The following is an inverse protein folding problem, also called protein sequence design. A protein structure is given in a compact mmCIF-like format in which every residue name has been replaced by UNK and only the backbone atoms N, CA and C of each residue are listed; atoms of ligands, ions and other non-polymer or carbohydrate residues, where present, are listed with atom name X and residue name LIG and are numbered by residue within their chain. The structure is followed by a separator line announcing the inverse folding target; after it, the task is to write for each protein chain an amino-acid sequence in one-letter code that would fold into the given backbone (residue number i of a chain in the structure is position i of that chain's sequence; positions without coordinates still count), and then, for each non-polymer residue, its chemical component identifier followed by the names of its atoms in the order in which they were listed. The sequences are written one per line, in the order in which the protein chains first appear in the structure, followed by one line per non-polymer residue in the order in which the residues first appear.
data_IF_505222824030
#
_entry.id   IF_505222824030
#
_cell.length_a   1.000
_cell.length_b   1.000
_cell.length_c   1.000
_cell.angle_alpha   90.00
_cell.angle_beta   90.00
_cell.angle_gamma   90.00
#
_symmetry.space_group_name_H-M   'P 1'
#
loop_
_entity.id
_entity.type
_entity.pdbx_description
1 polymer ?
#
# COMPACT_ATOMS: atom_id res chain seq x y z
N UNK A 1 -7.15 19.03 4.61
CA UNK A 1 -8.03 18.67 4.13
C UNK A 1 -8.30 17.30 2.81
N UNK A 2 -8.96 16.28 2.47
CA UNK A 2 -8.98 15.87 1.22
C UNK A 2 -9.45 16.25 0.68
N UNK A 3 -10.75 17.12 0.50
CA UNK A 3 -11.46 18.09 -0.19
C UNK A 3 -11.84 19.54 0.92
N UNK A 4 -11.85 20.80 -0.17
CA UNK A 4 -12.33 21.55 0.53
C UNK A 4 -13.61 22.45 0.61
N UNK A 5 -14.61 21.27 -0.53
CA UNK A 5 -16.04 21.51 0.13
C UNK A 5 -16.58 20.55 0.44
N UNK A 6 -16.22 18.98 -0.28
CA UNK A 6 -16.98 17.75 0.09
C UNK A 6 -16.32 17.29 1.51
N UNK A 7 -15.54 17.33 1.32
CA UNK A 7 -14.83 16.78 2.62
C UNK A 7 -13.54 17.82 3.87
N UNK A 8 -14.47 18.84 3.96
CA UNK A 8 -13.65 20.15 5.04
C UNK A 8 -13.09 19.80 6.40
N UNK A 9 -12.71 18.60 6.41
CA UNK A 9 -12.55 18.09 7.92
C UNK A 9 -11.51 16.87 8.10
N UNK A 10 -10.50 16.91 8.37
CA UNK A 10 -9.17 15.85 8.43
C UNK A 10 -9.96 14.81 8.18
N UNK A 11 -8.95 13.32 7.76
CA UNK A 11 -8.21 11.87 7.71
C UNK A 11 -7.27 11.90 7.62
N UNK A 12 -6.59 11.25 8.96
CA UNK A 12 -5.13 11.27 9.10
C UNK A 12 -4.61 10.55 7.97
N UNK A 13 -5.21 9.14 7.30
CA UNK A 13 -4.86 8.06 6.37
C UNK A 13 -4.62 9.41 4.89
N UNK A 14 -5.61 10.03 4.39
CA UNK A 14 -5.40 11.44 3.63
C UNK A 14 -4.22 12.07 3.54
N UNK A 15 -4.09 12.81 4.92
CA UNK A 15 -2.61 14.02 5.30
C UNK A 15 -1.43 13.23 5.09
N UNK A 16 -1.33 11.65 5.47
CA UNK A 16 -0.28 10.92 5.29
C UNK A 16 0.09 11.01 3.66
N UNK A 17 -0.40 10.93 2.63
CA UNK A 17 -0.55 11.21 1.10
C UNK A 17 -0.25 12.44 1.18
N UNK A 18 -0.89 13.87 1.57
CA UNK A 18 -0.93 15.10 1.19
C UNK A 18 0.27 15.94 1.30
N UNK A 19 1.27 15.20 2.42
CA UNK A 19 2.10 15.89 2.95
C UNK A 19 3.87 15.48 1.50
N UNK A 20 3.55 14.43 0.95
CA UNK A 20 4.29 13.96 -0.33
C UNK A 20 4.57 14.94 -0.86
N UNK A 21 3.91 15.42 -1.75
CA UNK A 21 3.68 16.44 -3.00
C UNK A 21 4.42 17.89 -2.09
N UNK A 22 3.68 18.19 -1.14
CA UNK A 22 3.44 19.54 0.37
C UNK A 22 5.19 19.75 0.14
N UNK A 23 5.84 18.62 0.57
CA UNK A 23 7.28 18.88 1.72
C UNK A 23 8.34 19.41 0.16
N UNK A 24 7.65 19.92 -0.47
CA UNK A 24 8.78 20.54 -1.71
C UNK A 24 8.14 21.93 -2.12
N UNK A 25 7.09 22.09 -1.43
CA UNK A 25 6.36 23.75 -1.30
C UNK A 25 6.70 24.05 0.12
N UNK A 26 6.48 23.00 1.54
CA UNK A 26 6.90 23.58 2.70
C UNK A 26 7.23 22.63 3.69
N UNK A 27 8.90 21.99 3.42
CA UNK A 27 8.99 21.16 4.12
C UNK A 27 8.80 20.80 5.67
N UNK A 28 8.67 22.05 6.36
CA UNK A 28 8.78 22.26 7.84
C UNK A 28 7.11 22.45 8.26
N UNK A 29 5.93 23.13 7.27
CA UNK A 29 4.88 22.61 7.94
C UNK A 29 4.50 21.05 6.92
N UNK A 30 5.06 20.36 6.25
CA UNK A 30 4.79 18.98 6.25
C UNK A 30 4.78 18.33 6.98
N UNK A 31 6.41 17.93 7.86
CA UNK A 31 6.81 17.64 9.10
C UNK A 31 6.02 18.28 10.29
N UNK A 32 5.41 19.23 10.41
CA UNK A 32 4.69 19.90 11.20
C UNK A 32 3.34 19.26 11.50
N UNK A 33 2.68 18.94 9.97
CA UNK A 33 1.27 17.91 9.94
C UNK A 33 1.77 16.57 10.42
N UNK A 34 2.47 15.80 9.79
CA UNK A 34 2.67 15.08 10.17
C UNK A 34 3.00 14.47 11.54
N UNK A 35 3.55 15.40 12.86
CA UNK A 35 4.17 15.35 13.89
C UNK A 35 2.27 15.86 14.96
N UNK A 36 1.84 16.76 13.82
CA UNK A 36 0.51 16.86 15.02
C UNK A 36 0.29 15.94 15.42
N UNK A 37 -0.65 14.69 14.39
CA UNK A 37 -0.97 13.68 14.95
C UNK A 37 -0.69 12.49 15.68
N UNK A 38 0.61 12.76 16.52
CA UNK A 38 1.31 11.96 17.12
C UNK A 38 1.50 12.74 18.46
N UNK A 39 1.16 13.84 18.48
CA UNK A 39 1.62 14.41 20.04
C UNK A 39 0.39 14.00 20.77
N UNK A 40 0.97 14.35 21.69
CA UNK A 40 0.24 13.59 23.40
C UNK A 40 -0.74 14.06 23.66
N UNK A 41 -1.60 15.50 22.93
CA UNK A 41 -3.13 15.63 23.18
C UNK A 41 -4.01 15.67 21.85
N UNK A 42 -3.10 14.86 20.75
CA UNK A 42 -3.67 14.25 19.49
C UNK A 42 -4.27 12.79 19.85
N UNK A 43 -3.10 11.91 19.81
CA UNK A 43 -2.69 10.52 19.93
C UNK A 43 -3.38 10.08 21.10
N UNK A 44 -4.12 9.42 21.10
CA UNK A 44 -5.01 8.75 22.27
C UNK A 44 -3.55 7.92 23.20
N UNK A 45 -3.60 7.88 24.45
CA UNK A 45 -2.57 7.31 25.41
C UNK A 45 -2.47 5.83 25.41
N UNK A 46 -3.40 5.29 24.48
CA UNK A 46 -3.31 3.75 24.44
C UNK A 46 -2.34 3.33 22.97
N UNK A 47 -1.67 4.84 21.97
CA UNK A 47 -1.32 4.51 21.52
C UNK A 47 -2.45 5.13 19.73
N UNK A 48 -3.18 4.86 19.51
CA UNK A 48 -4.75 5.01 18.56
C UNK A 48 -3.94 6.74 18.07
N UNK A 49 -3.77 6.44 16.68
CA UNK A 49 -4.05 7.90 15.91
C UNK A 49 -5.29 8.52 15.52
N UNK A 50 -5.71 9.21 15.76
CA UNK A 50 -7.26 9.76 15.41
C UNK A 50 -7.82 9.43 13.89
N UNK A 51 -9.05 8.75 13.55
CA UNK A 51 -8.89 9.12 11.99
C UNK A 51 -9.70 9.91 11.53
N UNK A 52 -10.87 10.68 12.55
CA UNK A 52 -11.60 11.27 11.51
C UNK A 52 -12.60 11.94 12.69
N UNK A 53 -12.28 13.45 12.06
CA UNK A 53 -13.26 14.33 13.10
C UNK A 53 -14.29 14.06 14.16
N UNK A 54 -15.29 13.22 13.13
CA UNK A 54 -16.61 12.49 13.75
C UNK A 54 -16.57 11.16 14.20
N UNK A 55 -15.43 10.70 14.21
CA UNK A 55 -14.82 9.16 14.25
C UNK A 55 -13.65 8.79 14.74
N UNK A 56 -13.26 9.66 16.01
CA UNK A 56 -11.49 9.46 16.32
C UNK A 56 -11.32 8.15 16.08
N UNK A 57 -11.94 6.91 16.32
CA UNK A 57 -11.75 5.97 17.22
C UNK A 57 -11.81 4.48 16.54
N UNK A 58 -12.40 5.00 14.87
CA UNK A 58 -11.97 5.03 13.74
C UNK A 58 -10.49 4.31 13.27
N UNK A 59 -10.37 3.01 12.42
CA UNK A 59 -9.39 2.70 11.64
C UNK A 59 -8.80 3.06 10.30
N UNK A 60 -7.63 3.69 10.15
CA UNK A 60 -6.86 3.69 8.79
C UNK A 60 -6.21 2.92 8.44
N UNK A 61 -5.50 2.50 7.17
CA UNK A 61 -4.35 2.34 6.71
C UNK A 61 -3.48 2.85 7.66
N UNK A 62 -2.42 2.30 8.32
CA UNK A 62 -1.02 2.96 9.25
C UNK A 62 -0.17 3.20 8.22
N UNK A 63 -0.76 4.40 6.94
CA UNK A 63 0.53 4.89 5.98
C UNK A 63 1.62 5.90 6.47
N UNK A 64 0.65 6.41 8.14
CA UNK A 64 1.76 7.56 8.43
C UNK A 64 2.75 7.71 8.63
N UNK A 65 3.14 6.22 9.21
CA UNK A 65 4.98 6.16 9.50
C UNK A 65 5.70 6.21 8.26
N UNK A 66 4.68 5.57 6.87
CA UNK A 66 5.58 5.76 5.61
C UNK A 66 5.83 7.19 5.24
N UNK A 67 4.67 7.81 5.62
CA UNK A 67 4.75 9.27 4.98
C UNK A 67 5.99 10.17 5.98
N UNK A 68 5.88 9.56 7.54
CA UNK A 68 6.71 10.80 7.90
C UNK A 68 8.57 10.18 7.50
N UNK A 69 8.86 9.10 7.15
CA UNK A 69 9.66 8.42 6.65
C UNK A 69 10.25 8.08 5.05
N UNK A 70 9.31 8.99 4.10
CA UNK A 70 9.30 9.54 2.83
C UNK A 70 9.66 11.38 2.87
N UNK A 71 8.48 12.02 3.50
CA UNK A 71 8.87 13.43 4.15
C UNK A 71 10.79 13.42 4.56
N UNK A 72 10.58 12.95 5.52
CA UNK A 72 12.38 13.29 5.77
C UNK A 72 13.42 12.83 5.03
N UNK A 73 12.91 11.59 4.06
CA UNK A 73 13.97 11.69 3.00
C UNK A 73 14.08 12.54 1.38
N UNK A 74 12.77 12.51 1.88
CA UNK A 74 12.58 14.40 0.83
C UNK A 74 12.87 15.56 0.83
N UNK A 75 12.88 15.77 2.10
CA UNK A 75 13.21 17.20 2.58
C UNK A 75 15.07 17.37 2.52
N UNK A 76 15.67 16.60 2.68
CA UNK A 76 17.43 16.84 2.45
C UNK A 76 18.26 15.22 1.93
N UNK A 77 18.94 15.56 1.19
CA UNK A 77 19.88 15.21 0.91
C UNK A 77 20.66 13.78 2.22
N UNK A 78 20.39 12.28 1.80
CA UNK A 78 21.38 11.91 2.84
C UNK A 78 22.13 12.39 3.74
N UNK A 79 22.96 12.52 5.00
CA UNK A 79 23.61 12.99 5.88
C UNK A 79 23.13 14.32 6.32
N UNK A 80 22.70 14.93 5.64
CA UNK A 80 21.44 16.41 6.03
C UNK A 80 20.46 16.56 6.56
N UNK A 81 19.71 15.56 6.61
CA UNK A 81 17.97 15.16 7.03
C UNK A 81 18.05 14.90 8.63
N UNK A 82 16.70 15.51 8.76
CA UNK A 82 16.20 16.05 10.10
C UNK A 82 16.36 15.05 11.30
N UNK A 83 17.20 14.30 11.80
CA UNK A 83 17.02 13.30 12.38
C UNK A 83 16.00 13.74 13.63
N UNK A 84 15.95 14.77 14.55
CA UNK A 84 15.28 15.17 15.76
C UNK A 84 13.75 14.54 15.25
N UNK A 85 13.42 15.31 13.90
CA UNK A 85 12.23 14.68 13.30
C UNK A 85 11.76 13.79 13.41
N UNK A 86 12.85 12.70 13.02
CA UNK A 86 12.72 11.32 12.99
C UNK A 86 12.69 10.53 14.06
N UNK A 87 13.40 10.58 14.87
CA UNK A 87 13.13 10.19 15.94
C UNK A 87 12.36 10.72 16.83
N UNK A 88 11.71 11.93 16.65
CA UNK A 88 10.51 12.14 17.52
C UNK A 88 9.64 11.50 16.89
N UNK A 89 9.19 11.29 15.74
CA UNK A 89 8.20 10.70 14.82
C UNK A 89 8.02 9.14 15.69
N UNK A 90 9.33 8.43 15.66
CA UNK A 90 9.62 6.77 15.58
C UNK A 90 8.97 6.54 17.01
N UNK A 91 9.52 7.51 17.96
CA UNK A 91 9.23 6.85 19.00
C UNK A 91 7.47 7.02 19.73
N UNK A 92 6.84 7.71 19.32
CA UNK A 92 5.68 7.94 19.01
C UNK A 92 4.83 6.64 17.90
N UNK A 93 5.14 6.74 16.96
CA UNK A 93 5.31 5.33 16.09
C UNK A 93 5.39 4.33 16.85
N UNK A 94 6.02 3.99 17.67
CA UNK A 94 6.19 3.07 18.21
C UNK A 94 5.15 2.55 19.16
N UNK A 95 4.21 3.78 19.97
CA UNK A 95 2.96 3.63 20.53
C UNK A 95 2.06 2.86 20.06
N UNK A 96 2.28 3.66 18.54
CA UNK A 96 1.08 3.39 17.26
C UNK A 96 0.71 2.02 16.81
N UNK A 97 1.89 1.67 16.67
CA UNK A 97 2.71 -0.42 16.30
C UNK A 97 2.13 -0.77 17.44
N UNK A 98 2.28 -0.46 18.90
CA UNK A 98 1.74 -1.39 20.08
C UNK A 98 0.33 -1.35 19.92
N UNK A 99 -0.57 -0.63 19.62
CA UNK A 99 -1.61 -0.09 19.43
C UNK A 99 -2.35 -1.13 18.55
N UNK A 100 -1.80 -0.86 17.66
CA UNK A 100 -1.92 -2.05 16.22
C UNK A 100 -1.63 -3.68 16.83
N UNK A 101 -0.93 -3.97 17.40
CA UNK A 101 -0.47 -5.21 18.00
C UNK A 101 -1.52 -6.06 18.53
N UNK A 102 -1.75 -5.29 19.62
CA UNK A 102 -2.97 -5.30 21.17
C UNK A 102 -4.07 -5.85 20.39
N UNK A 103 -4.68 -4.65 19.71
CA UNK A 103 -5.96 -4.45 19.45
C UNK A 103 -6.53 -5.15 17.95
N UNK A 104 -5.86 -5.14 17.22
CA UNK A 104 -5.86 -5.68 15.76
C UNK A 104 -5.51 -7.69 15.44
N UNK A 105 -4.38 -8.01 16.47
CA UNK A 105 -4.14 -9.14 16.74
C UNK A 105 -4.74 -10.28 17.53
N UNK A 106 -5.89 -10.68 17.53
CA UNK A 106 -6.84 -10.87 18.94
C UNK A 106 -6.21 -12.40 19.12
N UNK A 107 -5.95 -12.75 18.64
CA UNK A 107 -5.34 -14.59 18.30
C UNK A 107 -3.92 -14.20 19.16
N UNK A 108 -3.02 -13.36 19.04
CA UNK A 108 -1.55 -13.53 19.17
C UNK A 108 -0.84 -14.31 17.59
N UNK A 109 -1.16 -14.68 16.48
CA UNK A 109 -0.84 -15.23 15.36
C UNK A 109 0.03 -14.50 14.38
N UNK A 110 -0.03 -12.97 14.35
CA UNK A 110 0.08 -12.05 13.85
C UNK A 110 -0.36 -12.31 12.34
N UNK A 111 -1.71 -12.83 12.37
CA UNK A 111 -2.81 -12.01 11.44
C UNK A 111 -3.79 -11.52 11.59
N UNK A 112 -4.29 -10.17 11.27
CA UNK A 112 -4.66 -8.62 11.48
C UNK A 112 -6.04 -8.58 11.04
N UNK A 113 -6.81 -8.64 11.95
CA UNK A 113 -8.23 -8.45 11.50
C UNK A 113 -8.59 -7.02 11.85
N UNK A 114 -8.29 -5.96 10.97
CA UNK A 114 -8.40 -4.26 11.37
C UNK A 114 -9.97 -3.76 11.16
N UNK A 115 -10.98 -4.46 10.91
CA UNK A 115 -12.13 -4.21 10.46
C UNK A 115 -12.43 -3.64 8.95
N UNK A 116 -12.85 -1.86 9.29
CA UNK A 116 -12.36 -1.21 7.76
C UNK A 116 -11.51 -0.69 7.79
N UNK A 117 -10.71 -0.16 6.91
CA UNK A 117 -9.58 -0.38 7.00
C UNK A 117 -9.52 0.79 5.18
N UNK A 118 -10.41 1.73 5.41
CA UNK A 118 -10.30 2.97 4.29
C UNK A 118 -10.89 2.36 2.95
N UNK A 119 -11.07 0.87 2.52
CA UNK A 119 -11.18 0.44 1.48
C UNK A 119 -12.96 0.06 1.45
N UNK A 120 -13.87 0.94 1.87
CA UNK A 120 -15.50 1.01 1.82
C UNK A 120 -15.89 -0.04 1.59
N UNK A 121 -15.94 -0.11 0.27
CA UNK A 121 -17.12 -1.39 -0.43
C UNK A 121 -16.08 -2.25 -1.33
N UNK A 122 -14.70 -2.05 -0.47
CA UNK A 122 -14.04 -3.63 -1.15
C UNK A 122 -14.06 -5.36 -1.17
N UNK A 123 -14.94 -5.36 0.58
CA UNK A 123 -15.17 -6.78 0.78
C UNK A 123 -16.58 -7.45 -0.39
N UNK A 124 -16.92 -8.41 0.27
CA UNK A 124 -18.38 -9.00 0.37
C UNK A 124 -19.05 -8.74 1.54
N UNK A 125 -18.46 -8.48 2.62
CA UNK A 125 -19.33 -8.17 3.78
C UNK A 125 -19.06 -6.50 3.90
N UNK A 126 -19.45 -6.41 5.01
CA UNK A 126 -19.07 -5.16 6.00
C UNK A 126 -18.21 -5.36 6.92
N UNK A 127 -16.90 -5.26 7.19
CA UNK A 127 -15.91 -5.27 7.72
C UNK A 127 -16.16 -5.00 8.97
N UNK A 128 -17.00 -4.20 9.26
CA UNK A 128 -17.35 -3.27 10.67
C UNK A 128 -18.25 -3.50 11.23
N UNK A 129 -18.63 -4.74 10.77
CA UNK A 129 -20.16 -5.91 11.21
C UNK A 129 -19.57 -7.22 11.64
N UNK A 130 -20.35 -7.89 12.81
CA UNK A 130 -20.16 -9.29 12.53
C UNK A 130 -20.74 -9.95 11.85
N UNK A 131 -20.12 -10.62 10.93
CA UNK A 131 -20.40 -11.56 10.01
C UNK A 131 -21.51 -12.77 10.06
N UNK A 132 -22.20 -12.39 8.98
CA UNK A 132 -23.81 -12.83 9.15
C UNK A 132 -23.41 -14.81 9.05
N UNK A 133 -22.17 -15.27 8.69
CA UNK A 133 -21.97 -16.80 8.51
C UNK A 133 -21.75 -17.25 10.40
N UNK A 134 -21.16 -16.24 10.97
CA UNK A 134 -20.16 -16.49 12.00
C UNK A 134 -18.61 -16.99 11.54
N UNK A 135 -18.54 -17.24 12.96
CA UNK A 135 -16.69 -17.15 12.74
C UNK A 135 -16.07 -16.03 12.30
N UNK A 136 -15.00 -15.97 11.99
CA UNK A 136 -14.07 -14.49 11.91
C UNK A 136 -13.46 -14.67 10.72
N UNK A 137 -13.00 -13.14 9.91
CA UNK A 137 -12.24 -12.89 8.84
C UNK A 137 -11.24 -12.35 9.32
N UNK A 138 -10.08 -13.38 8.46
CA UNK A 138 -8.54 -12.83 8.54
C UNK A 138 -8.31 -12.00 7.26
N UNK A 139 -7.95 -11.03 7.51
CA UNK A 139 -7.73 -10.07 6.47
C UNK A 139 -6.73 -9.93 5.59
N UNK A 140 -5.74 -10.37 4.26
CA UNK A 140 -4.89 -10.36 3.95
C UNK A 140 -4.20 -8.55 4.03
N UNK A 141 -5.17 -7.79 3.12
CA UNK A 141 -4.90 -6.39 3.42
C UNK A 141 -3.86 -5.33 5.15
N UNK A 142 -5.24 -5.51 5.83
CA UNK A 142 -5.20 -5.48 7.52
C UNK A 142 -3.67 -6.27 7.78
N UNK A 143 -3.31 -7.63 7.77
CA UNK A 143 -2.06 -8.12 7.87
C UNK A 143 -0.71 -7.57 6.87
N UNK A 144 -1.03 -7.27 5.63
CA UNK A 144 0.18 -6.92 4.51
C UNK A 144 0.04 -5.22 5.37
N UNK A 145 -0.17 -4.76 5.76
CA UNK A 145 -0.44 -3.07 6.64
C UNK A 145 0.24 -3.10 7.32
N UNK A 146 0.30 -3.97 8.19
CA UNK A 146 1.28 -4.34 9.53
C UNK A 146 2.83 -4.81 9.47
N UNK A 147 2.69 -5.48 8.01
CA UNK A 147 4.37 -5.49 8.02
C UNK A 147 4.88 -4.73 6.81
N UNK A 148 4.14 -4.30 6.12
CA UNK A 148 4.15 -2.85 5.89
C UNK A 148 4.72 -2.00 6.59
N UNK A 149 4.12 -1.56 7.83
CA UNK A 149 4.49 -0.80 8.66
C UNK A 149 5.74 -1.51 9.98
N UNK A 150 5.91 -2.44 10.03
CA UNK A 150 6.98 -3.11 10.25
C UNK A 150 8.16 -2.70 9.52
N UNK A 151 8.45 -2.83 7.90
CA UNK A 151 9.46 -2.71 7.48
C UNK A 151 9.93 -1.16 7.51
N UNK A 152 8.55 -0.39 7.34
CA UNK A 152 9.19 1.06 7.63
C UNK A 152 9.85 1.56 8.69
N UNK A 153 9.31 0.85 10.07
CA UNK A 153 9.67 1.19 11.18
C UNK A 153 11.32 0.71 11.14
N UNK A 154 11.57 -0.87 10.52
CA UNK A 154 12.82 -0.81 10.64
C UNK A 154 13.78 -0.17 9.55
N UNK A 155 13.47 0.33 8.77
CA UNK A 155 14.55 1.38 8.03
C UNK A 155 14.84 2.69 8.74
N UNK A 156 13.11 3.21 9.51
CA UNK A 156 14.01 4.32 10.06
C UNK A 156 14.69 4.20 11.59
N UNK A 157 14.16 2.84 12.05
CA UNK A 157 15.08 2.48 13.00
C UNK A 157 16.85 2.33 12.79
N UNK A 158 16.98 1.78 11.80
CA UNK A 158 18.23 1.52 11.01
C UNK A 158 19.26 2.81 10.62
N UNK A 159 18.02 3.84 9.94
CA UNK A 159 18.80 5.18 9.60
C UNK A 159 18.69 5.80 11.05
N UNK A 160 18.37 5.69 12.29
CA UNK A 160 18.34 6.21 13.31
C UNK A 160 19.85 5.64 13.85
N UNK A 161 19.94 4.11 13.83
CA UNK A 161 21.26 3.61 15.16
C UNK A 161 22.33 3.63 14.23
N UNK A 162 22.35 4.59 13.17
CA UNK A 162 23.39 5.04 12.71
C UNK A 162 24.01 6.30 12.93
N UNK A 163 23.52 6.84 14.42
CA UNK A 163 23.70 7.92 14.61
C UNK A 163 23.70 7.74 16.41
N UNK A 164 22.99 6.78 16.88
CA UNK A 164 22.36 5.93 18.35
C UNK A 164 22.36 4.67 17.95
N UNK A 165 23.22 3.90 18.74
CA UNK A 165 22.68 2.79 18.85
C UNK A 165 21.67 1.84 19.83
N UNK A 166 21.14 2.54 20.58
CA UNK A 166 19.64 2.41 21.13
C UNK A 166 18.75 1.89 20.29
N UNK A 167 17.96 2.51 18.67
CA UNK A 167 18.00 1.64 17.63
C UNK A 167 18.24 0.81 17.20
N UNK A 168 19.17 -0.03 17.64
CA UNK A 168 19.31 -1.40 16.63
C UNK A 168 18.77 -2.39 17.74
N UNK A 169 18.19 -2.35 18.75
CA UNK A 169 17.81 -3.26 19.06
C UNK A 169 16.18 -3.47 18.85
N UNK A 170 16.50 -2.08 18.75
CA UNK A 170 14.33 -1.28 17.87
C UNK A 170 14.07 -2.36 16.57
N UNK A 171 15.53 -1.99 15.82
CA UNK A 171 15.37 -2.61 14.43
C UNK A 171 15.64 -4.45 14.48
N UNK A 172 15.95 -4.96 15.85
CA UNK A 172 15.84 -6.13 15.64
C UNK A 172 14.34 -6.64 15.86
N UNK A 173 13.75 -6.01 16.69
CA UNK A 173 12.41 -6.36 17.13
C UNK A 173 11.37 -6.32 16.17
N UNK A 174 11.51 -4.85 14.83
CA UNK A 174 10.66 -5.10 13.91
C UNK A 174 11.11 -6.03 12.80
N UNK A 175 12.17 -6.23 12.61
CA UNK A 175 13.19 -7.62 11.82
C UNK A 175 12.25 -8.84 12.27
N UNK A 176 12.19 -9.31 13.64
CA UNK A 176 11.47 -10.47 13.95
C UNK A 176 10.05 -10.44 13.73
N UNK A 177 9.47 -9.79 14.23
CA UNK A 177 8.12 -9.11 14.23
C UNK A 177 7.85 -9.11 12.35
N UNK A 178 8.37 -8.64 11.55
CA UNK A 178 7.96 -8.73 10.19
C UNK A 178 7.79 -9.97 9.48
N UNK A 179 8.95 -11.25 10.23
CA UNK A 179 9.75 -12.02 9.57
C UNK A 179 8.16 -13.40 10.47
N UNK A 180 7.69 -13.08 11.55
CA UNK A 180 6.30 -13.67 12.17
C UNK A 180 5.33 -13.58 11.41
N UNK A 181 5.48 -12.21 10.73
CA UNK A 181 3.63 -11.68 9.57
C UNK A 181 3.95 -12.45 8.62
N UNK A 182 5.44 -12.46 7.82
CA UNK A 182 5.30 -13.31 6.79
C UNK A 182 5.10 -14.75 6.80
N UNK A 183 5.34 -15.37 7.47
CA UNK A 183 5.14 -16.72 8.09
C UNK A 183 4.06 -16.71 7.68
N UNK A 184 3.02 -16.09 8.91
CA UNK A 184 2.01 -16.16 9.17
C UNK A 184 0.83 -15.95 7.61
N UNK A 185 1.23 -15.11 7.07
CA UNK A 185 0.88 -14.27 5.17
C UNK A 185 0.74 -15.79 4.44
N UNK A 186 2.01 -16.74 4.63
CA UNK A 186 2.62 -17.50 3.91
C UNK A 186 2.34 -19.30 4.42
N UNK A 187 1.90 -19.32 5.01
CA UNK A 187 1.66 -20.55 5.77
C UNK A 187 1.36 -21.76 4.42
N UNK A 188 0.77 -21.08 3.81
CA UNK A 188 0.13 -21.79 2.80
C UNK A 188 0.74 -23.39 2.73
N UNK A 189 0.12 -24.22 3.15
CA UNK A 189 0.61 -26.18 3.01
C UNK A 189 0.01 -26.45 4.00
N UNK A 190 -0.33 -26.35 4.67
CA UNK A 190 -1.32 -26.99 6.29
C UNK A 190 -3.12 -26.36 5.66
N UNK A 191 -3.22 -25.03 5.11
CA UNK A 191 -4.45 -24.32 5.29
C UNK A 191 -4.90 -23.33 5.75
N UNK A 192 -3.47 -22.59 6.14
CA UNK A 192 -3.94 -22.03 7.35
C UNK A 192 -3.30 -20.15 7.24
N UNK A 193 -2.70 -20.29 5.51
CA UNK A 193 -2.07 -18.95 5.24
C UNK A 193 -3.11 -18.00 4.71
N UNK A 194 -3.12 -16.95 3.79
CA UNK A 194 -4.08 -16.44 3.12
C UNK A 194 -3.32 -16.07 1.60
N UNK A 195 -2.21 -17.02 0.95
CA UNK A 195 -1.99 -17.41 -0.21
C UNK A 195 -2.67 -18.39 -0.85
N UNK A 196 -3.49 -18.33 -1.56
CA UNK A 196 -4.22 -19.65 -2.22
C UNK A 196 -3.08 -20.08 -3.61
N UNK A 197 -2.81 -20.96 -3.47
CA UNK A 197 -1.31 -21.71 -4.18
C UNK A 197 -2.58 -22.26 -5.55
N UNK A 198 -3.58 -22.32 -5.21
CA UNK A 198 -4.02 -22.65 -6.91
C UNK A 198 -4.50 -21.50 -7.86
N UNK A 199 -4.86 -20.41 -6.93
CA UNK A 199 -5.36 -18.96 -7.85
C UNK A 199 -3.54 -18.06 -8.27
N UNK A 200 -2.60 -18.31 -7.15
CA UNK A 200 -1.34 -17.76 -7.34
C UNK A 200 -1.63 -16.32 -6.85
N UNK A 201 -2.65 -15.62 -5.69
CA UNK A 201 -3.18 -14.50 -5.00
C UNK A 201 -3.11 -14.79 -3.71
N UNK A 202 -3.20 -13.63 -2.78
CA UNK A 202 -3.46 -13.29 -1.74
C UNK A 202 -5.03 -12.94 -1.39
N UNK A 203 -5.90 -13.91 -0.66
CA UNK A 203 -6.99 -13.72 -0.16
C UNK A 203 -7.70 -13.21 1.05
N UNK A 204 -8.78 -12.81 1.66
CA UNK A 204 -9.47 -12.72 2.73
C UNK A 204 -9.81 -14.09 3.27
N UNK A 205 -9.82 -14.82 4.42
CA UNK A 205 -9.82 -15.90 4.65
C UNK A 205 -10.84 -15.89 5.40
N UNK A 206 -12.68 -16.84 5.44
CA UNK A 206 -13.07 -16.95 6.49
C UNK A 206 -13.04 -18.28 7.18
N UNK A 207 -12.65 -17.99 8.44
CA UNK A 207 -12.23 -19.34 9.38
C UNK A 207 -13.55 -19.39 10.35
N UNK A 208 -14.29 -20.45 10.26
CA UNK A 208 -14.60 -21.59 11.01
C UNK A 208 -13.92 -22.08 12.12
N UNK A 209 -14.62 -22.50 13.02
CA UNK A 209 -14.25 -23.53 13.98
C UNK A 209 -13.40 -25.25 13.76
N UNK A 210 -13.77 -25.70 12.35
CA UNK A 210 -13.20 -26.67 12.03
C UNK A 210 -13.17 -26.50 10.34
N UNK A 211 -13.84 -25.51 9.63
CA UNK A 211 -13.19 -25.21 8.43
C UNK A 211 -12.33 -23.77 7.74
N UNK A 212 -12.33 -23.68 6.61
CA UNK A 212 -11.61 -22.10 6.06
C UNK A 212 -12.11 -22.03 4.89
N UNK A 213 -12.64 -20.99 4.35
CA UNK A 213 -12.91 -20.55 2.74
C UNK A 213 -11.97 -19.40 2.86
N UNK A 214 -11.45 -19.45 1.60
CA UNK A 214 -10.74 -18.07 0.88
C UNK A 214 -11.82 -17.35 0.54
N UNK A 215 -12.16 -16.16 0.09
CA UNK A 215 -13.12 -14.99 -0.50
C UNK A 215 -11.90 -14.74 -1.88
N UNK A 216 -12.54 -15.64 -2.76
CA UNK A 216 -11.78 -15.08 -3.86
C UNK A 216 -12.31 -14.10 -5.06
N UNK A 217 -12.13 -13.27 -4.52
CA UNK A 217 -11.89 -11.63 -4.82
C UNK A 217 -10.93 -10.79 -5.45
N UNK A 218 -10.40 -10.79 -6.86
CA UNK A 218 -9.24 -10.61 -6.94
C UNK A 218 -9.41 -8.69 -6.73
N UNK A 219 -8.68 -8.43 -5.90
CA UNK A 219 -8.73 -7.31 -5.53
C UNK A 219 -7.85 -6.19 -5.05
N UNK A 220 -7.73 -5.23 -4.62
CA UNK A 220 -6.50 -4.23 -4.18
C UNK A 220 -6.11 -5.05 -2.85
N UNK A 221 -6.90 -5.53 -2.23
CA UNK A 221 -6.32 -6.19 -0.84
C UNK A 221 -5.67 -7.59 -0.99
N UNK A 222 -5.08 -8.08 -2.38
CA UNK A 222 -4.59 -9.46 -2.29
C UNK A 222 -3.58 -8.68 -3.23
N UNK A 223 -3.12 -7.61 -3.27
CA UNK A 223 -2.05 -6.71 -4.08
C UNK A 223 -1.35 -5.48 -3.34
N UNK A 224 -1.84 -5.34 -1.85
CA UNK A 224 -1.38 -4.98 -0.58
C UNK A 224 0.09 -5.27 0.12
N UNK A 225 0.23 -6.81 0.12
CA UNK A 225 1.08 -7.39 0.43
C UNK A 225 2.49 -7.08 -0.47
N UNK A 226 2.45 -6.60 -1.83
CA UNK A 226 3.45 -5.76 -2.45
C UNK A 226 3.84 -5.20 -1.84
N UNK A 227 3.48 -3.95 -1.42
CA UNK A 227 3.98 -2.75 -0.27
C UNK A 227 4.97 -2.70 0.63
N UNK A 228 4.84 -4.24 1.17
CA UNK A 228 5.65 -4.89 2.61
C UNK A 228 6.80 -5.34 1.61
N UNK A 229 8.36 -4.11 1.41
CA UNK A 229 9.38 -4.86 0.90
C UNK A 229 10.43 -3.53 1.67
N UNK A 230 11.66 -4.33 1.93
CA UNK A 230 12.84 -3.36 1.97
C UNK A 230 13.94 -3.83 1.79
N UNK A 231 14.86 -3.19 1.33
CA UNK A 231 16.43 -3.48 0.81
C UNK A 231 17.34 -3.20 1.86
N UNK A 232 17.90 -4.23 2.80
CA UNK A 232 19.11 -4.02 3.36
C UNK A 232 20.25 -4.03 2.67
N UNK A 233 20.75 -2.93 3.05
CA UNK A 233 22.49 -2.98 2.00
C UNK A 233 23.38 -3.37 3.09
N UNK A 234 24.31 -4.39 2.55
CA UNK A 234 25.31 -5.23 3.30
C UNK A 234 26.39 -3.96 3.93
N UNK A 235 26.34 -2.91 3.11
CA UNK A 235 26.99 -1.64 3.87
C UNK A 235 26.64 -0.77 4.82
N UNK A 236 25.45 -1.03 4.92
CA UNK A 236 24.53 -0.35 6.70
C UNK A 236 24.78 -1.05 7.61
N UNK A 237 24.36 -2.57 7.18
CA UNK A 237 24.78 -3.62 8.03
C UNK A 237 26.29 -3.75 8.76
N UNK A 238 27.28 -3.64 8.07
CA UNK A 238 28.43 -3.86 8.21
C UNK A 238 28.61 -2.51 9.58
N UNK A 239 28.05 -1.65 9.73
CA UNK A 239 28.15 -0.47 10.59
C UNK A 239 27.14 -0.84 11.84
N UNK A 240 26.43 -1.95 12.23
CA UNK A 240 25.66 -2.29 12.72
C UNK A 240 25.69 -3.76 13.26
N UNK A 241 26.43 -3.70 14.19
CA UNK A 241 27.25 -5.27 14.32
C UNK A 241 25.89 -5.83 15.31
N UNK A 242 25.46 -5.67 16.30
CA UNK A 242 24.49 -6.04 16.77
C UNK A 242 23.14 -6.52 16.43
N UNK A 243 22.45 -5.63 15.26
CA UNK A 243 21.87 -5.62 14.35
C UNK A 243 22.12 -7.12 13.10
N UNK A 244 23.26 -6.89 13.03
CA UNK A 244 23.74 -7.90 11.94
C UNK A 244 23.77 -9.19 12.66
N UNK A 245 24.16 -9.37 13.91
CA UNK A 245 24.45 -10.43 14.77
C UNK A 245 23.09 -10.76 15.17
N UNK A 246 22.07 -10.51 15.39
CA UNK A 246 20.96 -10.74 15.83
C UNK A 246 20.28 -11.76 14.35
N UNK A 247 20.15 -11.01 13.22
CA UNK A 247 19.97 -11.35 11.92
C UNK A 247 20.71 -12.73 11.40
N UNK A 248 21.66 -12.40 11.80
CA UNK A 248 22.81 -14.02 11.55
C UNK A 248 21.97 -14.89 12.52
N UNK A 249 22.08 -14.66 13.83
CA UNK A 249 21.49 -15.66 14.71
C UNK A 249 20.14 -16.12 13.97
N UNK A 250 19.24 -15.29 13.71
CA UNK A 250 17.95 -15.79 13.39
C UNK A 250 17.76 -16.58 12.32
N UNK A 251 18.78 -16.31 11.30
CA UNK A 251 18.66 -16.96 9.62
C UNK A 251 19.35 -18.71 10.41
N UNK A 252 20.52 -18.43 11.22
CA UNK A 252 20.57 -20.06 11.38
C UNK A 252 20.10 -20.73 12.23
N UNK A 253 19.11 -19.71 13.15
CA UNK A 253 18.55 -20.71 14.08
C UNK A 253 16.94 -21.28 13.72
N UNK A 254 16.24 -20.24 12.85
CA UNK A 254 14.95 -20.56 12.52
C UNK A 254 14.78 -20.56 10.73
N UNK A 255 15.08 -21.95 10.75
CA UNK A 255 15.47 -22.31 9.20
C UNK A 255 14.29 -22.79 8.90
N UNK A 256 13.21 -23.01 9.73
CA UNK A 256 11.83 -23.83 9.42
C UNK A 256 10.99 -22.66 8.87
N UNK A 257 11.57 -21.05 8.86
CA UNK A 257 10.89 -20.26 8.27
C UNK A 257 11.56 -19.85 7.03
N UNK A 258 12.93 -20.65 6.81
CA UNK A 258 13.31 -19.81 5.70
C UNK A 258 12.52 -20.21 4.14
N UNK A 259 11.66 -21.02 4.19
CA UNK A 259 11.21 -21.69 2.92
C UNK A 259 10.42 -20.71 2.57
N UNK A 260 9.43 -19.90 3.73
CA UNK A 260 8.39 -19.24 3.69
C UNK A 260 8.66 -17.26 3.56
N UNK A 261 9.74 -17.26 4.10
CA UNK A 261 10.51 -15.79 4.30
C UNK A 261 11.19 -15.74 2.48
N UNK A 262 11.13 -14.47 1.83
CA UNK A 262 11.85 -13.59 1.29
C UNK A 262 12.80 -13.37 1.59
N UNK A 263 13.57 -13.76 1.68
CA UNK A 263 14.81 -13.63 2.27
C UNK A 263 16.25 -13.95 1.49
N UNK A 264 16.18 -13.36 0.16
CA UNK A 264 17.52 -13.43 -1.10
C UNK A 264 18.93 -12.44 -0.45
N UNK A 265 19.78 -12.88 -0.62
CA UNK A 265 20.73 -12.94 -0.29
C UNK A 265 21.51 -12.61 -1.89
N UNK A 266 21.76 -11.82 -2.55
CA UNK A 266 22.92 -11.81 -3.09
C UNK A 266 23.94 -12.22 -3.25
N UNK A 267 24.38 -13.56 -3.11
CA UNK A 267 25.74 -14.23 -2.77
C UNK A 267 26.72 -13.26 -3.71
N UNK A 268 27.78 -13.03 -2.67
CA UNK A 268 28.69 -11.85 -2.94
C UNK A 268 28.99 -11.64 -4.52
N UNK A 269 28.42 -10.08 -4.74
CA UNK A 269 28.16 -9.57 -5.88
C UNK A 269 29.79 -9.71 -7.12
N UNK A 270 29.18 -10.35 -8.37
CA UNK A 270 30.87 -10.90 -8.76
C UNK A 270 31.42 -9.38 -9.00
N UNK A 271 31.34 -8.81 -8.94
CA UNK A 271 31.66 -6.91 -8.62
C UNK A 271 32.15 -6.59 -7.41
N UNK A 272 32.24 -7.37 -6.28
CA UNK A 272 33.05 -7.55 -5.21
C UNK A 272 31.96 -6.09 -4.00
N UNK A 273 31.02 -6.21 -4.48
CA UNK A 273 30.11 -4.94 -3.90
C UNK A 273 29.42 -6.08 -2.48
N UNK A 274 29.19 -5.28 -0.87
CA UNK A 274 28.75 -6.32 -0.28
C UNK A 274 26.69 -6.96 -0.29
N UNK A 275 26.74 -7.82 0.07
CA UNK A 275 25.32 -8.52 0.12
C UNK A 275 24.05 -7.77 0.15
N UNK A 276 23.36 -8.00 -0.90
CA UNK A 276 21.91 -7.02 -0.41
C UNK A 276 21.35 -8.08 0.33
N UNK A 277 20.30 -7.83 0.93
CA UNK A 277 18.92 -9.18 1.34
C UNK A 277 17.58 -8.20 1.20
N UNK A 278 16.53 -9.01 0.51
CA UNK A 278 15.21 -8.09 0.36
C UNK A 278 14.53 -9.04 1.31
N UNK A 279 13.58 -7.97 2.30
CA UNK A 279 13.01 -8.37 3.06
C UNK A 279 11.67 -8.28 2.15
N UNK A 280 10.35 -9.33 1.80
CA UNK A 280 9.20 -9.05 1.31
C UNK A 280 8.04 -10.01 1.56
N UNK A 281 6.65 -9.66 1.89
CA UNK A 281 5.61 -10.92 1.86
C UNK A 281 5.88 -11.43 0.63
N UNK A 282 5.50 -11.55 -0.40
CA UNK A 282 5.74 -12.32 -1.65
C UNK A 282 7.30 -12.79 -2.25
N UNK A 283 7.17 -14.29 -2.07
CA UNK A 283 8.69 -14.53 -2.68
C UNK A 283 8.65 -14.56 -3.44
N UNK A 284 9.77 -14.78 -4.41
CA UNK A 284 10.05 -14.38 -6.07
C UNK A 284 8.71 -15.05 -7.04
N UNK A 285 8.52 -15.93 -6.61
CA UNK A 285 7.53 -17.12 -7.19
C UNK A 285 6.25 -16.39 -7.48
N UNK A 286 5.39 -16.12 -5.99
CA UNK A 286 4.47 -15.38 -5.88
C UNK A 286 4.23 -13.66 -6.39
N UNK A 287 5.89 -13.28 -6.46
CA UNK A 287 5.64 -11.86 -7.12
C UNK A 287 5.64 -11.75 -8.64
N UNK A 288 5.87 -12.91 -9.51
CA UNK A 288 5.85 -13.10 -10.09
C UNK A 288 3.84 -13.41 -10.56
N UNK A 289 3.61 -14.76 -9.68
CA UNK A 289 2.19 -14.52 -10.11
C UNK A 289 1.28 -13.09 -9.68
N UNK A 290 2.01 -12.61 -8.75
CA UNK A 290 0.65 -11.20 -8.25
C UNK A 290 0.96 -10.49 -9.99
N UNK A 291 2.63 -10.26 -10.09
CA UNK A 291 2.86 -9.15 -11.35
C UNK A 291 2.22 -9.68 -12.43
N UNK A 292 2.04 -10.68 -12.78
CA UNK A 292 0.86 -11.49 -14.24
C UNK A 292 0.03 -11.24 -13.91
N UNK A 293 -1.05 -10.57 -12.64
CA UNK A 293 -2.52 -10.37 -12.61
C UNK A 293 -2.71 -9.01 -12.85
N UNK A 294 -1.61 -8.32 -12.26
CA UNK A 294 -1.52 -6.92 -11.93
C UNK A 294 -0.83 -5.59 -13.11
N UNK A 295 -0.26 -6.76 -14.06
CA UNK A 295 -0.14 -6.06 -15.36
C UNK A 295 -0.71 -6.71 -16.67
N UNK A 296 -2.30 -7.21 -16.17
CA UNK A 296 -2.90 -7.94 -17.92
C UNK A 296 -3.74 -6.95 -17.92
N UNK A 297 -4.42 -6.77 -19.10
CA UNK A 297 -5.49 -5.63 -18.91
C UNK A 297 -6.88 -6.08 -19.26
N UNK A 298 -6.67 -6.93 -18.88
CA UNK A 298 -8.33 -8.21 -18.26
C UNK A 298 -8.34 -8.26 -17.00
N UNK A 299 -7.58 -7.72 -16.23
CA UNK A 299 -7.59 -7.67 -14.88
C UNK A 299 -7.17 -6.46 -14.44
N UNK A 300 -6.20 -6.07 -13.81
CA UNK A 300 -5.84 -4.71 -13.37
C UNK A 300 -5.55 -3.96 -13.83
N UNK A 301 -4.47 -3.80 -15.06
CA UNK A 301 -4.15 -2.97 -15.91
C UNK A 301 -5.32 -2.55 -16.69
N UNK A 302 -5.58 -0.84 -16.43
CA UNK A 302 -6.20 0.29 -16.62
C UNK A 302 -5.48 0.74 -17.77
N UNK A 303 -5.67 1.39 -18.85
CA UNK A 303 -5.76 2.28 -19.55
C UNK A 303 -4.68 3.77 -18.93
N UNK A 304 -5.24 3.78 -17.68
CA UNK A 304 -5.05 4.66 -16.87
C UNK A 304 -4.55 5.00 -15.52
N UNK A 305 -4.03 3.13 -15.65
CA UNK A 305 -3.59 2.86 -13.97
C UNK A 305 -3.90 1.41 -13.78
N UNK A 306 -4.25 1.44 -11.91
CA UNK A 306 -4.34 -0.17 -11.63
C UNK A 306 -5.77 -0.05 -11.05
N UNK A 307 -6.27 -1.16 -11.32
CA UNK A 307 -7.80 -0.85 -11.05
C UNK A 307 -8.13 -1.33 -9.49
N UNK A 308 -8.59 -0.85 -8.60
CA UNK A 308 -8.91 -1.29 -7.54
C UNK A 308 -9.89 -2.61 -7.26
N UNK A 309 -10.39 -3.43 -8.16
CA UNK A 309 -10.69 -4.51 -8.85
C UNK A 309 -10.01 -5.37 -9.82
N UNK A 310 -9.94 -6.33 -10.07
CA UNK A 310 -10.03 -7.07 -11.42
C UNK A 310 -11.40 -6.73 -12.16
N UNK A 311 -11.03 -6.64 -13.47
CA UNK A 311 -12.08 -6.70 -14.33
C UNK A 311 -12.56 -7.74 -14.78
N UNK A 312 -12.12 -9.06 -14.61
CA UNK A 312 -12.48 -10.49 -14.49
C UNK A 312 -13.95 -10.60 -13.57
N UNK A 313 -14.09 -9.66 -12.60
CA UNK A 313 -15.23 -9.69 -12.06
C UNK A 313 -16.84 -9.11 -13.03
N UNK A 314 -16.07 -8.35 -13.70
CA UNK A 314 -17.12 -7.85 -15.30
C UNK A 314 -18.17 -9.31 -15.15
N UNK A 315 -17.22 -10.10 -16.21
CA UNK A 315 -17.90 -11.43 -16.42
C UNK A 315 -18.24 -12.73 -15.75
N UNK A 316 -17.41 -12.83 -14.01
CA UNK A 316 -17.35 -13.62 -13.04
C UNK A 316 -17.64 -13.04 -11.94
N UNK A 317 -18.40 -12.19 -11.35
CA UNK A 317 -18.76 -11.98 -10.71
C UNK A 317 -18.72 -12.72 -8.98
N UNK A 318 -17.63 -12.48 -7.83
CA UNK A 318 -17.93 -13.42 -6.82
C UNK A 318 -19.24 -12.93 -6.19
N UNK A 319 -19.57 -14.47 -5.84
CA UNK A 319 -20.98 -14.41 -5.29
C UNK A 319 -21.01 -15.73 -4.17
N UNK A 320 -21.77 -15.14 -2.83
CA UNK A 320 -21.37 -15.68 -2.32
C UNK A 320 -22.68 -16.27 -1.32
N UNK A 321 -23.63 -17.18 -0.88
CA UNK A 321 -24.95 -17.24 -0.40
C UNK A 321 -24.47 -18.03 1.13
N UNK A 322 -25.32 -16.86 2.05
CA UNK A 322 -25.29 -16.78 3.40
C UNK A 322 -26.67 -16.62 3.99
N UNK A 323 -27.07 -17.49 4.52
CA UNK A 323 -28.31 -17.54 4.96
C UNK A 323 -29.54 -17.45 4.50
N UNK A 324 -29.62 -17.81 3.23
CA UNK A 324 -30.63 -17.85 2.00
C UNK A 324 -30.31 -16.26 1.12
N UNK A 325 -29.46 -15.46 1.63
CA UNK A 325 -28.94 -14.25 1.13
C UNK A 325 -27.88 -14.45 -0.17
N UNK A 326 -27.69 -13.41 -1.10
CA UNK A 326 -26.82 -13.63 -1.97
C UNK A 326 -26.06 -12.13 -1.84
N UNK A 327 -24.63 -12.83 -1.47
CA UNK A 327 -23.89 -11.47 -0.96
C UNK A 327 -23.05 -11.60 -2.40
N UNK A 328 -22.80 -10.35 -3.13
CA UNK A 328 -22.30 -10.30 -4.75
C UNK A 328 -20.64 -9.02 -4.84
N UNK A 329 -20.39 -9.41 -5.28
CA UNK A 329 -19.14 -8.50 -5.97
C UNK A 329 -18.95 -8.45 -7.12
N UNK A 330 -19.34 -7.22 -7.66
CA UNK A 330 -19.39 -6.79 -9.12
C UNK A 330 -18.07 -5.83 -9.35
N UNK A 331 -17.45 -6.22 -10.98
CA UNK A 331 -16.95 -5.03 -11.29
C UNK A 331 -17.86 -3.51 -11.43
N UNK A 332 -17.55 -2.70 -10.80
CA UNK A 332 -18.16 -1.45 -11.21
C UNK A 332 -17.16 -0.40 -11.51
N UNK A 333 -16.58 0.01 -12.88
CA UNK A 333 -14.78 1.04 -12.76
C UNK A 333 -15.72 2.66 -12.73
N UNK A 334 -16.79 3.00 -12.42
CA UNK A 334 -17.00 4.19 -11.90
C UNK A 334 -17.59 4.45 -10.66
N UNK A 335 -18.88 5.34 -10.32
CA UNK A 335 -19.61 5.15 -9.56
C UNK A 335 -20.25 4.27 -8.07
N UNK A 336 -20.39 4.09 -6.97
CA UNK A 336 -20.83 2.33 -6.54
C UNK A 336 -22.50 2.34 -6.98
N UNK A 337 -22.79 0.84 -7.23
CA UNK A 337 -24.09 0.78 -7.55
C UNK A 337 -24.95 0.07 -6.34
N UNK A 338 -23.86 0.18 -5.29
CA UNK A 338 -24.64 -0.58 -4.02
C UNK A 338 -24.38 0.84 -2.56
N UNK A 339 -25.33 0.84 -1.52
CA UNK A 339 -25.35 2.41 -0.75
C UNK A 339 -24.53 1.61 1.08
N UNK A 340 -23.36 0.90 0.06
CA UNK A 340 -22.30 0.73 1.35
C UNK A 340 -21.45 1.61 1.68
N UNK A 341 -21.69 1.70 2.92
CA UNK A 341 -20.51 3.20 3.31
C UNK A 341 -21.08 4.67 2.41
N UNK A 342 -22.45 4.69 2.20
CA UNK A 342 -23.44 6.02 1.35
C UNK A 342 -22.91 5.93 0.06
N UNK A 343 -22.33 5.18 -0.27
CA UNK A 343 -22.78 5.24 -2.05
C UNK A 343 -21.61 6.02 -3.11
N UNK A 344 -21.04 6.79 -2.27
CA UNK A 344 -20.37 8.05 -2.91
C UNK A 344 -18.53 7.89 -3.72
N UNK A 345 -18.08 6.54 -2.17
CA UNK A 345 -16.72 6.24 -2.60
C UNK A 345 -16.96 4.89 -3.41
N UNK A 346 -15.65 4.17 -4.37
CA UNK A 346 -16.10 3.32 -4.97
C UNK A 346 -14.78 2.37 -4.83
N UNK A 347 -14.32 1.02 -4.11
CA UNK A 347 -13.55 0.78 -4.40
C UNK A 347 -13.62 -0.86 -5.12
N UNK A 348 -14.60 -0.38 -5.82
CA UNK A 348 -15.26 -2.05 -6.82
C UNK A 348 -14.59 -2.35 -8.28
N UNK A 349 -13.48 -1.03 -8.62
CA UNK A 349 -12.79 -0.88 -10.27
C UNK A 349 -12.29 0.10 -10.23
N UNK A 350 -12.73 1.67 -9.71
CA UNK A 350 -12.01 2.38 -9.98
C UNK A 350 -10.24 2.51 -9.57
N UNK A 351 -9.72 3.31 -10.35
CA UNK A 351 -8.13 4.04 -9.79
C UNK A 351 -8.63 4.75 -9.23
N UNK A 352 -7.36 4.78 -7.78
CA UNK A 352 -7.28 5.29 -6.97
C UNK A 352 -5.58 5.66 -6.38
N UNK A 353 -5.78 7.08 -6.83
CA UNK A 353 -4.08 7.35 -6.99
C UNK A 353 -3.31 6.95 -5.48
N UNK A 354 -3.64 7.00 -4.42
CA UNK A 354 -3.68 6.48 -3.35
C UNK A 354 -1.98 5.31 -3.03
N UNK A 355 -2.99 4.11 -3.75
CA UNK A 355 -2.83 3.47 -4.00
C UNK A 355 -1.87 2.28 -5.26
N UNK A 356 -1.95 3.00 -6.02
CA UNK A 356 -0.99 3.21 -7.25
C UNK A 356 -0.17 3.75 -7.16
N UNK A 357 0.49 4.84 -6.05
CA UNK A 357 1.20 5.50 -5.55
C UNK A 357 2.59 4.41 -4.91
N UNK A 358 1.81 3.70 -4.08
CA UNK A 358 2.73 2.80 -3.04
C UNK A 358 3.06 1.22 -4.15
N UNK A 359 2.34 1.24 -4.91
CA UNK A 359 2.85 -0.09 -6.04
C UNK A 359 3.63 0.12 -7.09
N UNK A 360 3.69 1.65 -7.69
CA UNK A 360 4.81 2.37 -7.88
C UNK A 360 6.75 2.35 -7.18
N UNK A 361 6.33 2.58 -5.72
CA UNK A 361 7.34 2.51 -4.94
C UNK A 361 7.70 0.91 -4.82
N UNK A 362 6.84 0.52 -4.41
CA UNK A 362 7.30 -1.47 -4.28
C UNK A 362 7.74 -1.44 -5.31
N UNK A 363 7.54 -1.29 -6.83
CA UNK A 363 7.97 -1.75 -7.84
C UNK A 363 9.36 -1.28 -7.70
N UNK A 364 9.51 0.13 -7.58
CA UNK A 364 10.81 0.49 -7.90
C UNK A 364 11.47 -0.02 -6.81
N UNK A 365 11.32 -0.74 -5.51
CA UNK A 365 12.63 -1.01 -4.67
C UNK A 365 12.88 -2.32 -4.77
N UNK A 366 11.62 -3.25 -5.47
CA UNK A 366 11.96 -4.94 -5.85
C UNK A 366 13.00 -4.42 -7.46
N UNK A 367 13.01 -3.73 -7.77
CA UNK A 367 13.76 -3.35 -8.87
C UNK A 367 15.31 -3.03 -8.51
N UNK A 368 15.38 -2.00 -7.30
CA UNK A 368 16.61 -1.80 -6.66
C UNK A 368 17.08 -3.36 -6.44
N UNK A 369 16.45 -4.20 -6.01
CA UNK A 369 17.60 -5.48 -5.79
C UNK A 369 17.24 -6.57 -6.35
N UNK A 370 16.62 -6.48 -7.70
CA UNK A 370 16.60 -7.25 -8.56
C UNK A 370 17.36 -6.91 -10.18
N UNK A 371 17.04 -6.11 -10.31
CA UNK A 371 17.67 -5.24 -11.00
C UNK A 371 16.96 -6.05 -12.55
N UNK A 372 18.62 -6.33 -13.79
CA UNK A 372 17.90 -6.83 -14.54
C UNK A 372 18.12 -8.29 -14.79
N UNK A 373 17.77 -8.57 -13.21
CA UNK A 373 17.92 -9.95 -13.20
C UNK A 373 16.00 -10.46 -13.00
N UNK A 374 15.61 -9.60 -12.98
CA UNK A 374 14.13 -9.97 -12.82
C UNK A 374 13.27 -9.17 -14.07
N UNK A 375 13.05 -9.07 -15.06
CA UNK A 375 12.30 -8.94 -16.04
C UNK A 375 10.99 -9.36 -16.21
N UNK A 376 9.50 -8.68 -16.43
CA UNK A 376 7.74 -9.53 -16.63
C UNK A 376 7.37 -8.35 -17.69
N UNK A 377 6.56 -9.22 -18.01
CA UNK A 377 5.82 -8.83 -19.16
C UNK A 377 4.66 -8.02 -18.95
N UNK A 378 5.21 -6.63 -19.68
CA UNK A 378 4.19 -5.26 -19.55
C UNK A 378 3.51 -4.79 -20.57
N UNK A 379 1.92 -4.55 -21.13
CA UNK A 379 1.21 -5.61 -20.59
C UNK A 379 1.15 -6.74 -20.71
N UNK A 380 0.97 -7.68 -19.65
CA UNK A 380 0.81 -9.51 -19.34
C UNK A 380 -0.10 -9.94 -20.98
N UNK A 381 0.92 -11.04 -21.64
CA UNK A 381 0.64 -11.47 -22.84
C UNK A 381 1.06 -10.59 -23.94
N UNK A 382 1.66 -9.42 -23.92
CA UNK A 382 1.96 -8.18 -25.03
C UNK A 382 3.48 -9.01 -25.87
N UNK A 383 4.19 -9.71 -24.96
CA UNK A 383 5.63 -10.72 -25.39
C UNK A 383 6.76 -8.89 -25.18
N UNK A 384 6.20 -8.24 -24.45
CA UNK A 384 6.92 -7.03 -23.97
C UNK A 384 7.60 -7.17 -22.21
N UNK A 385 9.31 -7.42 -22.43
CA UNK A 385 9.56 -7.64 -20.91
C UNK A 385 10.04 -6.21 -20.68
N UNK A 386 9.48 -5.92 -19.92
CA UNK A 386 10.59 -5.01 -18.78
C UNK A 386 10.97 -5.13 -17.37
N UNK A 387 12.06 -4.14 -17.13
CA UNK A 387 12.60 -3.94 -15.66
C UNK A 387 11.08 -3.42 -15.14
N UNK A 388 10.68 -3.55 -13.54
CA UNK A 388 10.10 -3.89 -12.44
C UNK A 388 10.55 -1.76 -12.47
N UNK A 389 11.21 -1.34 -12.67
CA UNK A 389 11.63 -0.04 -12.76
C UNK A 389 10.74 0.83 -13.86
N UNK A 390 10.79 -0.30 -14.99
CA UNK A 390 10.10 0.50 -16.17
C UNK A 390 8.58 -0.07 -16.16
N UNK A 391 8.12 -0.70 -15.82
CA UNK A 391 6.90 -1.32 -15.17
C UNK A 391 6.19 -0.04 -14.06
N UNK A 392 7.25 0.38 -13.15
CA UNK A 392 6.57 1.55 -12.88
C UNK A 392 6.71 2.83 -13.45
N UNK A 393 7.51 3.10 -14.47
CA UNK A 393 7.16 4.53 -15.36
C UNK A 393 6.70 4.32 -16.26
N UNK A 394 5.67 2.81 -16.48
CA UNK A 394 5.02 2.91 -17.68
C UNK A 394 3.50 2.85 -16.58
N UNK A 395 3.28 2.58 -15.26
CA UNK A 395 1.93 2.86 -14.60
C UNK A 395 2.32 4.50 -14.09
N UNK A 396 3.00 4.91 -13.79
CA UNK A 396 3.15 6.69 -14.10
C UNK A 396 2.67 7.49 -15.11
N UNK A 397 3.16 6.71 -16.15
CA UNK A 397 2.59 7.67 -17.60
C UNK A 397 1.13 6.95 -17.65
N UNK A 398 0.35 6.11 -17.27
CA UNK A 398 -0.93 5.70 -17.68
C UNK A 398 -1.78 6.92 -16.51
N UNK A 399 -1.03 7.04 -15.16
CA UNK A 399 -1.58 8.00 -14.35
C UNK A 399 -1.60 9.19 -14.87
N UNK A 400 -0.45 10.11 -15.13
CA UNK A 400 -0.41 11.25 -15.89
C UNK A 400 -1.16 11.07 -16.87
N UNK A 401 -1.37 10.41 -17.49
CA UNK A 401 -2.05 10.64 -19.04
C UNK A 401 -3.72 11.01 -18.63
N UNK A 402 -4.53 10.58 -17.58
CA UNK A 402 -5.56 11.18 -16.79
C UNK A 402 -5.69 12.73 -16.84
N UNK A 403 -4.38 13.25 -16.63
CA UNK A 403 -4.69 14.92 -16.88
C UNK A 403 -4.17 15.27 -17.81
N UNK A 404 -3.63 14.45 -18.99
CA UNK A 404 -2.98 15.07 -20.43
C UNK A 404 -4.17 15.81 -21.13
N UNK A 405 -4.26 16.75 -22.23
CA UNK A 405 -4.98 16.96 -22.62
C UNK A 405 -5.17 16.28 -24.59
N UNK A 406 -5.71 15.70 -24.97
CA UNK A 406 -5.71 15.39 -26.20
C UNK A 406 -5.42 15.93 -27.05
N UNK A 407 -4.00 15.49 -27.89
CA UNK A 407 -3.84 16.67 -28.68
C UNK A 407 -4.59 17.26 -30.41
N UNK A 408 -5.62 16.13 -29.92
CA UNK A 408 -6.35 16.14 -31.24
C UNK A 408 -7.54 17.28 -30.82
N UNK A 409 -8.24 16.95 -30.04
CA UNK A 409 -9.81 17.08 -28.90
C UNK A 409 -9.51 18.04 -28.06
N UNK A 410 -8.17 18.12 -27.61
CA UNK A 410 -8.27 19.18 -25.99
C UNK A 410 -8.61 18.68 -24.74
N UNK A 411 -9.72 17.37 -25.25
CA UNK A 411 -9.83 16.70 -23.48
C UNK A 411 -9.06 16.10 -22.99
N UNK A 412 -9.07 16.27 -21.40
CA UNK A 412 -8.53 15.40 -20.79
C UNK A 412 -9.26 14.43 -20.18
N UNK A 413 -8.61 13.33 -20.01
CA UNK A 413 -9.57 11.80 -19.12
C UNK A 413 -10.18 12.42 -17.92
N UNK A 414 -10.09 12.88 -17.09
CA UNK A 414 -10.26 13.44 -15.95
C UNK A 414 -11.45 14.41 -16.09
N UNK A 415 -11.87 15.05 -17.21
CA UNK A 415 -12.54 15.68 -17.14
C UNK A 415 -14.10 15.56 -17.93
N UNK A 416 -13.74 13.97 -18.40
CA UNK A 416 -15.03 13.25 -19.08
C UNK A 416 -15.27 13.63 -20.42
N UNK A 417 -16.59 14.15 -21.16
CA UNK A 417 -17.36 14.54 -22.02
C UNK A 417 -17.75 16.25 -21.53
N UNK A 418 -16.98 16.84 -20.97
CA UNK A 418 -17.36 18.15 -20.52
C UNK A 418 -16.53 19.05 -21.66
N UNK A 419 -17.43 19.71 -22.67
CA UNK A 419 -16.80 20.18 -23.64
C UNK A 419 -16.16 21.79 -22.99
N UNK A 420 -16.56 22.50 -21.92
CA UNK A 420 -16.25 23.48 -21.40
C UNK A 420 -15.07 23.27 -20.91
N UNK A 421 -14.31 22.28 -20.25
CA UNK A 421 -12.98 21.91 -19.76
C UNK A 421 -12.17 21.28 -21.18
N UNK A 422 -12.56 21.44 -22.09
CA UNK A 422 -11.44 20.93 -23.37
C UNK A 422 -11.39 22.02 -24.75
N UNK A 423 -12.72 22.67 -25.09
CA UNK A 423 -12.62 24.10 -25.28
C UNK A 423 -13.04 25.64 -24.96
N UNK A 424 -13.37 25.92 -23.87
CA UNK A 424 -13.38 27.16 -23.72
C UNK A 424 -11.65 27.58 -23.24
N UNK A 425 -11.43 28.83 -23.78
CA UNK A 425 -10.35 29.86 -23.51
C UNK A 425 -10.16 29.81 -22.26
N UNK A 426 -10.88 29.92 -21.01
CA UNK A 426 -10.83 30.29 -19.40
C UNK A 426 -11.21 29.05 -18.58
N UNK A 427 -11.36 27.86 -19.58
CA UNK A 427 -11.34 26.66 -18.33
C UNK A 427 -10.65 25.41 -19.13
N UNK A 428 -10.48 25.64 -20.35
CA UNK A 428 -9.25 24.25 -20.90
C UNK A 428 -8.05 23.98 -19.99
N UNK A 429 -7.88 25.04 -18.76
CA UNK A 429 -5.96 24.55 -18.35
C UNK A 429 -6.60 25.01 -16.89
N UNK A 430 -8.19 24.66 -16.55
CA UNK A 430 -8.35 24.62 -14.75
C UNK A 430 -8.42 23.08 -14.90
N UNK A 431 -7.26 22.35 -14.62
CA UNK A 431 -7.21 20.61 -13.91
C UNK A 431 -7.15 20.95 -12.79
N UNK A 432 -8.89 19.36 -12.45
CA UNK A 432 -9.27 19.45 -11.29
C UNK A 432 -8.96 18.09 -11.04
N UNK A 433 -8.85 17.38 -9.60
CA UNK A 433 -8.30 16.58 -9.29
C UNK A 433 -9.30 15.95 -8.56
N UNK A 434 -10.18 14.92 -8.79
CA UNK A 434 -10.80 14.14 -8.21
C UNK A 434 -10.47 12.69 -7.49
N UNK A 435 -11.54 12.64 -6.37
CA UNK A 435 -11.31 11.44 -5.23
C UNK A 435 -10.84 10.40 -6.16
N UNK A 436 -11.53 9.67 -6.89
CA UNK A 436 -10.91 8.85 -8.08
C UNK A 436 -11.49 8.87 -9.20
N UNK A 437 -11.08 7.58 -10.21
CA UNK A 437 -11.35 7.87 -11.71
C UNK A 437 -11.71 6.88 -12.42
N UNK A 438 -12.40 6.83 -13.18
CA UNK A 438 -13.39 5.49 -13.94
C UNK A 438 -12.16 4.81 -14.76
N UNK A 439 -12.38 3.34 -14.38
CA UNK A 439 -11.28 2.63 -14.96
C UNK A 439 -11.08 2.74 -16.39
N UNK A 440 -12.05 2.49 -17.25
CA UNK A 440 -12.15 2.20 -18.60
C UNK A 440 -12.07 3.52 -19.40
N UNK A 441 -12.47 4.86 -18.71
CA UNK A 441 -12.56 6.17 -19.35
C UNK A 441 -11.71 6.84 -19.05
N UNK A 442 -11.49 7.06 -17.66
CA UNK A 442 -10.53 7.84 -16.85
C UNK A 442 -11.26 8.91 -16.26
N UNK A 443 -12.29 9.18 -16.58
CA UNK A 443 -13.47 10.60 -16.10
C UNK A 443 -13.28 10.46 -14.33
N UNK A 444 -13.06 11.91 -13.75
CA UNK A 444 -13.11 12.17 -12.60
C UNK A 444 -14.25 11.69 -11.95
N UNK A 445 -14.36 11.08 -10.90
CA UNK A 445 -15.05 10.55 -10.01
C UNK A 445 -15.45 10.93 -8.57
N UNK A 446 -16.54 11.18 -7.68
CA UNK A 446 -16.32 11.79 -6.08
C UNK A 446 -15.94 13.01 -6.25
N UNK A 447 -15.29 13.79 -5.25
CA UNK A 447 -15.10 14.91 -5.02
C UNK A 447 -14.12 15.69 -6.15
N UNK A 448 -14.43 16.84 -6.23
CA UNK A 448 -13.93 17.36 -7.77
C UNK A 448 -12.49 18.37 -7.00
N UNK A 449 -12.18 18.59 -6.03
CA UNK A 449 -11.28 19.14 -5.28
C UNK A 449 -10.44 18.34 -4.70
N UNK A 450 -10.39 17.21 -4.88
CA UNK A 450 -9.54 16.42 -4.06
C UNK A 450 -7.76 16.57 -4.26
N UNK A 451 -7.30 17.59 -4.07
CA UNK A 451 -5.85 18.02 -4.00
C UNK A 451 -5.03 17.37 -2.87
N UNK A 452 -5.79 16.32 -2.59
CA UNK A 452 -5.22 15.65 -1.68
C UNK A 452 -4.65 14.06 -2.07
N UNK A 453 -4.85 12.80 -1.81
CA UNK A 453 -3.59 12.11 -2.36
C UNK A 453 -3.60 12.03 -4.51
N UNK A 454 -4.81 12.79 -4.37
CA UNK A 454 -4.63 12.77 -6.09
C UNK A 454 -3.27 13.52 -6.33
N UNK A 455 -2.86 14.62 -5.59
CA UNK A 455 -1.55 15.66 -6.01
C UNK A 455 -0.71 14.39 -6.07
N UNK A 456 -0.32 13.30 -5.28
CA UNK A 456 0.96 12.18 -5.70
C UNK A 456 1.24 12.29 -7.43
N UNK A 457 0.22 12.45 -7.97
CA UNK A 457 0.68 12.43 -9.65
C UNK A 457 1.65 13.51 -10.04
N UNK A 458 1.84 14.54 -8.91
CA UNK A 458 3.04 15.52 -9.79
C UNK A 458 4.36 14.67 -9.24
N UNK A 459 4.54 13.29 -8.41
CA UNK A 459 5.59 12.44 -8.04
C UNK A 459 5.77 11.52 -9.79
N UNK A 460 4.64 11.22 -10.01
CA UNK A 460 4.44 10.19 -11.37
C UNK A 460 5.19 10.75 -12.11
N UNK A 461 4.70 12.05 -12.77
CA UNK A 461 4.96 13.09 -13.53
C UNK A 461 6.74 13.42 -13.28
N UNK A 462 7.20 13.26 -12.14
CA UNK A 462 9.36 13.38 -12.04
C UNK A 462 9.94 11.98 -12.38
N UNK A 463 9.19 10.97 -12.16
CA UNK A 463 9.35 10.31 -12.31
C UNK A 463 9.88 9.67 -13.79
N UNK A 464 8.44 10.25 -14.77
CA UNK A 464 8.77 10.20 -16.06
C UNK A 464 9.91 10.71 -16.80
N UNK A 465 10.31 11.98 -16.05
CA UNK A 465 11.31 13.08 -16.65
C UNK A 465 12.85 12.51 -16.00
N UNK A 466 12.80 11.89 -15.12
CA UNK A 466 14.16 11.33 -14.03
C UNK A 466 14.99 10.19 -14.81
#
# INVERSE_FOLDING_TARGET
MPDKWEYPWYASWDLAFHMIPFCKIDPEFAKSQLLLFLREWYMAPSGQIPAYEFAFNDVNPPVHAWSVYRVYKLTAPKGQRDQLFLARCFQKLILNFTWWVNRKDPEGKNVFSGGFLGLDNIGVFDRSKPLPTGGHLEQADGTAWMAFFCVVMLDMALELAMHDASYEDMASKFFEHFIMIVDAMNAAGNGEGLWDEEEGFYYDVLRFRDSSQPLRVRSMVGLIPLYACLVLDGENTHQLPGFKKRTEWFLTNRKDLQSRITFMTEEVSSDGKPSRILLAIPTLAQLKCLLKYLLDENEFLSPYGIRSLSKVHQNKPFVMFVDGSEHRVDYVPGESNTYLFGGNSNWRGPIWLCVNYLIIEALERYDYFYGEKLKVECPTGSGNFMRLKDVAKEISRRLVSLFEPDPVTGRRPCHGDNDTYAKDKFWKDLVLFYEYFHAESGRGCGASHQTGWTAVVVNCIERMFA
#
